data_IF_085636615851
#
_entry.id   IF_085636615851
#
_cell.length_a   1.000
_cell.length_b   1.000
_cell.length_c   1.000
_cell.angle_alpha   90.00
_cell.angle_beta   90.00
_cell.angle_gamma   90.00
#
_symmetry.space_group_name_H-M   'P 1'
#
loop_
_entity.id
_entity.type
_entity.pdbx_description
1 polymer ?
#
# COMPACT_ATOMS: atom_id res chain seq x y z
N UNK A 1 22.41 38.38 -0.33
CA UNK A 1 21.56 37.37 -0.23
C UNK A 1 20.28 36.82 -0.99
N UNK A 2 20.61 36.14 -2.02
CA UNK A 2 19.47 36.50 -3.28
C UNK A 2 17.83 35.82 -2.72
N UNK A 3 16.67 36.19 -2.38
CA UNK A 3 15.52 35.40 -2.37
C UNK A 3 15.21 35.02 -3.32
N UNK A 4 14.98 33.52 -2.47
CA UNK A 4 14.83 32.49 -3.48
C UNK A 4 12.67 32.63 -3.59
N UNK A 5 12.80 33.47 -4.52
CA UNK A 5 11.59 33.48 -4.93
C UNK A 5 10.28 32.02 -5.36
N UNK A 6 9.42 31.56 -4.37
CA UNK A 6 8.68 30.72 -4.76
C UNK A 6 7.89 30.57 -5.85
N UNK A 7 8.49 29.75 -6.72
CA UNK A 7 7.67 29.52 -7.98
C UNK A 7 6.12 28.60 -7.26
N UNK A 8 5.26 29.72 -8.47
CA UNK A 8 3.90 29.29 -8.27
C UNK A 8 3.79 29.03 -9.12
N UNK A 9 3.64 27.10 -9.25
CA UNK A 9 2.93 26.62 -10.25
C UNK A 9 1.38 26.00 -9.71
N UNK A 10 0.14 26.58 -10.77
CA UNK A 10 -1.22 26.65 -11.12
C UNK A 10 -2.02 25.49 -11.68
N UNK A 11 -2.40 24.58 -11.65
CA UNK A 11 -3.38 23.38 -12.18
C UNK A 11 -5.01 23.98 -12.42
N UNK A 12 -5.23 24.34 -13.72
CA UNK A 12 -6.51 24.82 -13.86
C UNK A 12 -7.16 22.99 -14.76
N UNK A 13 -8.23 23.24 -14.42
CA UNK A 13 -9.22 22.34 -14.82
C UNK A 13 -10.75 22.78 -15.62
N UNK A 14 -10.23 24.28 -15.82
CA UNK A 14 -11.79 25.35 -16.50
C UNK A 14 -10.62 25.96 -17.82
N UNK A 15 -11.82 26.06 -18.59
CA UNK A 15 -10.52 27.19 -19.53
C UNK A 15 -10.72 28.48 -19.13
N UNK A 16 -9.18 28.84 -19.52
CA UNK A 16 -9.01 30.05 -19.29
C UNK A 16 -9.83 31.69 -20.01
N UNK A 17 -10.03 32.16 -19.39
CA UNK A 17 -11.23 33.61 -19.60
C UNK A 17 -9.92 34.63 -19.04
N UNK A 18 -10.36 36.22 -19.89
CA UNK A 18 -9.89 37.17 -19.54
C UNK A 18 -10.06 36.97 -17.65
N UNK A 19 -10.55 37.44 -16.86
CA UNK A 19 -11.64 37.29 -15.84
C UNK A 19 -10.82 36.21 -14.56
N UNK A 20 -10.47 35.18 -15.13
CA UNK A 20 -9.54 33.79 -14.61
C UNK A 20 -7.82 34.41 -14.70
N UNK A 21 -7.51 35.14 -15.91
CA UNK A 21 -6.17 35.65 -15.93
C UNK A 21 -5.80 36.49 -14.99
N UNK A 22 -6.49 37.23 -14.37
CA UNK A 22 -6.68 38.42 -13.98
C UNK A 22 -6.72 37.92 -12.49
N UNK A 23 -7.94 36.95 -11.97
CA UNK A 23 -8.13 36.52 -10.38
C UNK A 23 -6.79 35.93 -10.79
N UNK A 24 -5.84 34.90 -11.06
CA UNK A 24 -4.77 34.24 -11.09
C UNK A 24 -3.18 35.17 -11.01
N UNK A 25 -3.36 36.30 -11.42
CA UNK A 25 -2.31 36.92 -11.29
C UNK A 25 -2.61 38.16 -9.97
N UNK A 26 -3.47 38.42 -9.49
CA UNK A 26 -4.13 38.99 -8.05
C UNK A 26 -3.75 37.88 -7.10
N UNK A 27 -3.96 36.92 -7.57
CA UNK A 27 -3.61 35.36 -6.39
C UNK A 27 -2.43 35.22 -5.86
N UNK A 28 -1.78 35.27 -7.12
CA UNK A 28 -0.93 34.42 -6.87
C UNK A 28 0.46 35.70 -7.68
N UNK A 29 1.20 36.77 -7.26
CA UNK A 29 1.97 37.43 -7.66
C UNK A 29 3.19 37.12 -8.47
N UNK A 30 3.60 35.76 -7.61
CA UNK A 30 4.59 35.27 -8.38
C UNK A 30 4.88 34.10 -9.23
N UNK A 31 3.70 33.90 -10.15
CA UNK A 31 2.49 32.89 -10.99
C UNK A 31 3.66 32.71 -12.28
N UNK A 32 4.46 31.99 -12.27
CA UNK A 32 5.41 31.27 -13.60
C UNK A 32 5.02 29.85 -14.15
N UNK A 33 4.20 29.55 -14.01
CA UNK A 33 3.75 27.89 -14.44
C UNK A 33 2.36 27.84 -14.46
N UNK A 34 1.45 27.63 -15.57
CA UNK A 34 -0.03 27.23 -15.23
C UNK A 34 0.15 25.80 -15.73
N UNK A 35 -0.56 24.81 -15.32
CA UNK A 35 -0.40 23.60 -15.76
C UNK A 35 -2.12 23.14 -16.47
N UNK A 36 -2.30 22.48 -17.14
CA UNK A 36 -3.85 21.85 -17.95
C UNK A 36 -3.93 20.67 -18.48
N UNK A 37 -4.85 20.35 -18.35
CA UNK A 37 -5.35 19.17 -19.21
C UNK A 37 -5.10 19.22 -20.91
N UNK A 38 -4.80 18.32 -21.63
CA UNK A 38 -4.91 17.94 -23.11
C UNK A 38 -5.77 19.16 -24.13
N UNK A 39 -7.24 18.64 -22.92
CA UNK A 39 -8.34 18.46 -23.79
C UNK A 39 -8.66 20.40 -23.41
N UNK A 40 -7.97 21.19 -22.44
CA UNK A 40 -8.17 22.24 -21.88
C UNK A 40 -7.39 23.15 -22.64
N UNK A 41 -5.88 23.09 -22.56
CA UNK A 41 -5.15 23.28 -23.77
C UNK A 41 -5.58 24.08 -24.99
N UNK A 42 -5.80 22.73 -26.10
CA UNK A 42 -6.50 22.76 -27.24
C UNK A 42 -7.39 23.67 -27.38
N UNK A 43 -7.98 23.95 -26.33
CA UNK A 43 -9.11 24.88 -26.48
C UNK A 43 -8.73 26.47 -26.28
N UNK A 44 -7.77 26.80 -25.69
CA UNK A 44 -7.04 28.17 -25.10
C UNK A 44 -6.93 28.83 -26.51
N UNK A 45 -7.45 29.53 -26.72
CA UNK A 45 -6.85 30.53 -28.27
C UNK A 45 -5.24 30.88 -28.52
N UNK A 46 -4.46 30.59 -29.12
CA UNK A 46 -3.60 30.91 -29.24
C UNK A 46 -2.94 32.33 -28.58
N UNK A 47 -4.26 33.20 -28.84
CA UNK A 47 -3.20 34.26 -28.49
C UNK A 47 -3.43 34.92 -27.06
N UNK A 48 -4.10 34.11 -26.59
CA UNK A 48 -4.05 33.82 -24.93
C UNK A 48 -2.40 33.44 -24.51
N UNK A 49 -2.28 32.02 -25.20
CA UNK A 49 -0.84 31.36 -24.69
C UNK A 49 0.35 32.31 -25.42
N UNK A 50 0.36 33.34 -26.43
CA UNK A 50 0.64 34.36 -26.67
C UNK A 50 1.18 35.37 -25.41
N UNK A 51 0.21 35.63 -24.75
CA UNK A 51 0.11 36.79 -24.00
C UNK A 51 0.44 36.76 -22.62
N UNK A 52 -0.04 35.04 -22.02
CA UNK A 52 0.72 34.50 -21.12
C UNK A 52 2.67 34.39 -21.08
N UNK A 53 2.42 34.15 -22.23
CA UNK A 53 4.05 33.81 -22.05
C UNK A 53 5.11 35.29 -22.26
N UNK A 54 4.36 36.75 -23.26
CA UNK A 54 4.66 38.07 -22.73
C UNK A 54 4.99 38.01 -21.37
N UNK A 55 3.98 38.16 -20.21
CA UNK A 55 4.05 37.74 -18.77
C UNK A 55 5.04 37.14 -18.29
N UNK A 56 6.36 35.89 -18.73
CA UNK A 56 6.86 34.88 -18.26
C UNK A 56 5.92 34.28 -17.44
N UNK A 57 4.50 33.48 -18.17
CA UNK A 57 3.94 32.70 -17.78
C UNK A 57 3.94 31.36 -18.48
N UNK A 58 4.56 30.46 -18.50
CA UNK A 58 4.08 29.30 -19.72
C UNK A 58 3.13 28.29 -18.75
N UNK A 59 2.40 28.28 -20.24
CA UNK A 59 1.04 27.47 -19.64
C UNK A 59 1.82 25.45 -20.83
N UNK A 60 1.92 25.05 -19.29
CA UNK A 60 2.34 23.40 -20.22
C UNK A 60 0.85 22.59 -19.33
N UNK A 61 0.78 21.38 -20.40
CA UNK A 61 0.25 20.41 -20.40
C UNK A 61 0.28 19.23 -19.53
N UNK A 62 -0.51 19.40 -18.54
CA UNK A 62 0.06 18.31 -17.23
C UNK A 62 -1.01 17.16 -17.39
N UNK A 63 -1.08 15.69 -17.58
CA UNK A 63 -1.84 14.62 -17.78
C UNK A 63 -1.62 14.58 -16.18
N UNK A 64 -2.57 14.13 -15.36
CA UNK A 64 -3.15 13.80 -14.02
C UNK A 64 -3.87 12.68 -14.44
N UNK A 65 -3.38 11.29 -15.54
CA UNK A 65 -3.72 9.97 -16.18
C UNK A 65 -3.73 9.54 -14.78
N UNK A 66 -4.80 8.84 -14.54
CA UNK A 66 -5.03 7.59 -13.63
C UNK A 66 -5.48 8.26 -11.97
N UNK A 67 -6.23 6.94 -11.46
CA UNK A 67 -6.65 7.04 -9.95
C UNK A 67 -5.00 7.32 -9.14
N UNK A 68 -5.22 8.32 -8.23
CA UNK A 68 -4.05 8.48 -7.10
C UNK A 68 -4.18 7.52 -6.83
N UNK A 69 -2.94 6.52 -6.77
CA UNK A 69 -3.29 4.89 -5.99
C UNK A 69 -3.43 4.92 -4.63
N UNK A 70 -4.68 4.07 -4.46
CA UNK A 70 -4.96 4.56 -2.81
C UNK A 70 -4.43 3.94 -1.77
N UNK A 71 -3.28 3.74 -2.44
CA UNK A 71 -2.17 3.56 -1.01
C UNK A 71 -1.03 4.71 -1.29
N UNK A 72 -0.65 5.10 -0.20
CA UNK A 72 0.56 5.60 -0.55
C UNK A 72 2.21 4.71 -1.06
N UNK A 73 2.77 5.40 -1.60
CA UNK A 73 4.13 4.90 -2.38
C UNK A 73 4.63 4.22 -0.85
N UNK A 74 4.75 4.54 0.10
CA UNK A 74 5.25 4.06 1.76
C UNK A 74 4.46 3.28 2.40
N UNK A 75 3.06 3.22 2.64
CA UNK A 75 2.51 1.91 2.68
C UNK A 75 2.59 0.93 1.61
N UNK A 76 2.51 1.13 0.25
CA UNK A 76 2.73 0.15 -0.53
C UNK A 76 4.10 -0.46 -0.04
N UNK A 77 5.39 0.37 0.01
CA UNK A 77 6.75 -0.73 0.15
C UNK A 77 6.32 -1.20 1.52
N UNK A 78 6.04 -0.72 3.11
CA UNK A 78 6.29 -1.59 4.04
C UNK A 78 5.39 -2.88 3.81
N UNK A 79 4.20 -3.28 3.05
CA UNK A 79 3.59 -4.34 2.56
C UNK A 79 4.36 -5.15 2.06
N UNK A 80 5.17 -4.53 0.84
CA UNK A 80 5.81 -5.28 0.17
C UNK A 80 7.13 -5.83 0.80
N UNK A 81 7.76 -5.39 1.93
CA UNK A 81 8.87 -5.70 2.49
C UNK A 81 8.09 -6.83 3.77
N UNK A 82 7.17 -6.86 4.06
CA UNK A 82 6.52 -8.34 5.13
C UNK A 82 6.22 -9.12 4.15
N UNK A 83 5.90 -9.04 3.02
CA UNK A 83 6.10 -9.97 2.31
C UNK A 83 7.02 -10.64 2.27
N UNK A 84 8.22 -9.90 1.54
CA UNK A 84 9.52 -10.38 1.80
C UNK A 84 10.50 -10.99 2.46
N UNK A 85 9.51 -10.83 4.08
CA UNK A 85 9.63 -11.22 5.74
C UNK A 85 9.00 -12.83 5.71
N UNK A 86 8.23 -13.29 4.77
CA UNK A 86 7.24 -14.04 4.48
C UNK A 86 6.29 -14.01 5.46
N UNK A 87 5.81 -13.08 5.71
CA UNK A 87 4.21 -12.88 7.00
C UNK A 87 3.16 -12.87 5.54
N UNK A 88 1.85 -13.34 6.04
CA UNK A 88 0.94 -13.77 5.66
C UNK A 88 -0.03 -12.61 5.35
N UNK A 89 -1.09 -12.36 4.51
CA UNK A 89 -1.97 -11.35 4.02
C UNK A 89 -2.76 -10.75 5.33
N UNK A 90 -2.86 -12.40 6.22
CA UNK A 90 -3.76 -11.97 7.74
C UNK A 90 -2.94 -11.20 8.17
N UNK A 91 -1.22 -11.52 8.88
CA UNK A 91 -0.65 -11.25 9.60
C UNK A 91 -0.19 -9.08 9.32
N UNK A 92 -0.04 -9.09 8.27
CA UNK A 92 0.14 -7.94 7.70
C UNK A 92 -1.18 -7.10 7.65
N UNK A 93 -2.18 -7.51 7.51
CA UNK A 93 -3.77 -6.77 7.98
C UNK A 93 -3.91 -6.01 9.05
N UNK A 94 -3.72 -7.12 10.33
CA UNK A 94 -3.49 -7.02 11.42
C UNK A 94 -2.50 -6.13 11.47
N UNK A 95 -1.06 -6.03 11.36
CA UNK A 95 -0.17 -5.34 11.73
C UNK A 95 -0.03 -3.78 10.95
N UNK A 96 -0.67 -3.46 10.00
CA UNK A 96 -0.95 -2.42 9.90
C UNK A 96 -2.51 -1.98 9.77
N UNK A 97 -2.94 -2.59 10.16
CA UNK A 97 -4.90 -2.13 9.67
C UNK A 97 -5.24 -1.70 8.84
N UNK A 98 -4.84 -2.85 7.73
CA UNK A 98 -5.44 -2.24 6.74
C UNK A 98 -5.99 -3.44 6.12
N UNK A 99 -7.19 -3.32 5.43
CA UNK A 99 -8.53 -4.38 4.98
C UNK A 99 -7.53 -5.52 4.51
N UNK A 100 -7.88 -6.57 4.70
CA UNK A 100 -7.36 -7.58 4.27
C UNK A 100 -7.35 -7.65 2.51
N UNK A 101 -8.89 -7.37 2.02
CA UNK A 101 -8.89 -7.19 0.66
C UNK A 101 -7.70 -6.00 -0.11
N UNK A 102 -6.95 -5.20 0.51
CA UNK A 102 -5.99 -4.21 0.15
C UNK A 102 -5.13 -5.06 0.08
N UNK A 103 -4.52 -5.61 1.27
CA UNK A 103 -3.06 -6.91 1.19
C UNK A 103 -2.92 -7.51 0.01
N UNK A 104 -4.03 -8.23 -0.30
CA UNK A 104 -4.12 -9.29 -1.21
C UNK A 104 -3.87 -8.27 -2.95
N UNK A 105 -5.07 -7.36 -3.04
CA UNK A 105 -4.48 -6.33 -4.16
C UNK A 105 -2.95 -6.19 -4.28
N UNK A 106 -2.51 -5.49 -2.78
CA UNK A 106 -1.20 -5.30 -3.49
C UNK A 106 -0.11 -6.58 -3.79
N UNK A 107 -0.58 -7.87 -2.96
CA UNK A 107 0.19 -9.22 -3.16
C UNK A 107 0.25 -9.37 -4.73
N UNK A 108 -1.03 -8.71 -5.52
CA UNK A 108 -1.33 -9.69 -7.04
C UNK A 108 -1.01 -8.91 -7.85
N UNK A 109 -1.03 -7.59 -7.56
CA UNK A 109 -0.28 -6.32 -8.52
C UNK A 109 0.91 -6.04 -8.33
N UNK A 110 1.52 -6.29 -7.59
CA UNK A 110 3.36 -5.90 -7.16
C UNK A 110 4.10 -7.11 -7.05
N UNK A 111 3.34 -8.13 -6.55
CA UNK A 111 4.65 -9.20 -6.19
C UNK A 111 4.41 -10.51 -7.24
N UNK A 112 5.71 -10.74 -7.97
CA UNK A 112 5.34 -12.06 -8.57
C UNK A 112 4.95 -13.32 -8.05
N UNK A 113 4.62 -14.56 -9.01
CA UNK A 113 3.74 -15.56 -8.44
C UNK A 113 4.21 -16.69 -7.23
N UNK A 114 5.79 -16.68 -7.38
CA UNK A 114 6.52 -17.37 -6.69
C UNK A 114 7.08 -17.28 -5.07
N UNK A 115 6.28 -16.32 -4.97
CA UNK A 115 6.28 -16.06 -3.30
C UNK A 115 5.33 -16.60 -2.16
N UNK A 116 6.57 -17.91 -1.59
CA UNK A 116 6.03 -18.52 -0.51
C UNK A 116 5.88 -17.75 0.32
N UNK A 117 4.88 -18.25 1.32
CA UNK A 117 4.78 -17.36 2.88
C UNK A 117 5.28 -18.21 3.73
N UNK A 118 5.84 -18.21 4.93
CA UNK A 118 6.18 -18.56 5.45
C UNK A 118 5.24 -19.17 6.72
N UNK A 119 4.33 -18.51 6.88
CA UNK A 119 2.93 -19.20 7.57
C UNK A 119 3.01 -20.64 7.67
N UNK A 120 3.96 -21.59 8.33
CA UNK A 120 3.76 -22.68 8.91
C UNK A 120 1.99 -22.87 9.36
N UNK A 121 0.78 -22.98 9.31
CA UNK A 121 -0.22 -23.20 10.47
C UNK A 121 -0.13 -23.14 11.40
N UNK A 122 -0.15 -22.00 12.58
CA UNK A 122 0.63 -22.57 13.83
C UNK A 122 -0.60 -23.38 14.38
N UNK A 123 0.23 -24.86 14.81
CA UNK A 123 -0.64 -25.72 15.34
C UNK A 123 -1.77 -25.06 16.50
N UNK A 124 -2.94 -25.85 16.51
CA UNK A 124 -3.81 -25.33 17.87
C UNK A 124 -3.23 -25.61 19.01
N UNK A 125 -2.17 -26.17 19.12
CA UNK A 125 -1.53 -26.70 20.05
C UNK A 125 -0.21 -26.09 20.42
N UNK A 126 0.46 -25.45 21.48
CA UNK A 126 1.72 -25.38 22.31
C UNK A 126 2.81 -26.14 21.66
N UNK A 127 3.70 -25.42 21.75
CA UNK A 127 4.96 -26.43 21.05
C UNK A 127 5.40 -27.07 22.37
N UNK A 128 5.25 -26.37 23.69
CA UNK A 128 5.57 -27.46 25.01
C UNK A 128 4.85 -28.54 24.91
N UNK A 129 3.09 -28.64 24.95
CA UNK A 129 2.54 -29.90 24.96
C UNK A 129 2.98 -30.59 23.88
N UNK A 130 2.55 -30.54 22.49
CA UNK A 130 3.46 -31.29 21.55
C UNK A 130 4.68 -31.74 22.06
N UNK A 131 5.68 -31.23 22.64
CA UNK A 131 6.90 -31.92 22.93
C UNK A 131 6.99 -33.00 24.54
N UNK A 132 6.09 -32.28 25.16
CA UNK A 132 5.43 -33.20 26.08
C UNK A 132 4.50 -34.51 26.04
N UNK A 133 3.69 -34.39 24.96
CA UNK A 133 3.03 -35.86 24.32
C UNK A 133 4.18 -36.84 23.94
N UNK A 134 4.98 -35.76 22.87
CA UNK A 134 6.31 -37.32 22.19
C UNK A 134 6.88 -37.67 23.27
N UNK A 135 7.07 -36.88 24.39
CA UNK A 135 8.29 -37.45 25.52
C UNK A 135 7.20 -38.76 26.07
N UNK A 136 6.46 -38.60 26.15
CA UNK A 136 5.23 -39.53 26.96
C UNK A 136 5.12 -40.86 25.96
N UNK A 137 5.03 -40.56 24.90
CA UNK A 137 4.86 -41.62 23.47
C UNK A 137 6.32 -42.42 24.04
N UNK A 138 7.68 -41.63 23.94
CA UNK A 138 9.18 -42.37 24.20
C UNK A 138 9.23 -43.17 25.35
N UNK A 139 8.43 -42.59 26.59
CA UNK A 139 8.44 -42.82 28.11
C UNK A 139 7.44 -44.39 28.12
N UNK A 140 6.86 -44.58 26.72
CA UNK A 140 6.20 -46.18 27.21
C UNK A 140 4.76 -45.53 27.47
N UNK A 141 3.95 -44.35 27.81
CA UNK A 141 2.65 -44.09 28.55
C UNK A 141 1.68 -44.42 26.73
N UNK A 142 0.56 -45.30 27.49
CA UNK A 142 -0.43 -45.10 26.57
C UNK A 142 -0.79 -44.13 26.14
N UNK A 143 -1.96 -43.92 24.53
CA UNK A 143 -2.36 -42.65 24.53
C UNK A 143 -3.79 -42.66 25.32
N UNK A 144 -4.48 -43.17 25.81
CA UNK A 144 -5.33 -43.03 26.95
C UNK A 144 -5.33 -42.54 28.08
N UNK A 145 -3.81 -42.78 29.03
CA UNK A 145 -2.90 -42.30 29.47
C UNK A 145 -3.12 -40.60 29.71
N UNK A 146 -2.24 -40.54 28.54
CA UNK A 146 -2.05 -39.03 28.48
C UNK A 146 -3.06 -38.64 28.12
N UNK A 147 -4.12 -39.13 27.38
CA UNK A 147 -5.29 -38.28 27.28
C UNK A 147 -5.93 -37.99 29.01
N UNK A 148 -5.79 -38.53 29.67
CA UNK A 148 -6.28 -38.49 31.42
C UNK A 148 -5.50 -37.23 31.84
N UNK A 149 -4.07 -37.69 31.13
CA UNK A 149 -3.48 -36.74 32.28
C UNK A 149 -2.78 -35.32 31.52
N UNK A 150 -3.12 -35.34 30.11
CA UNK A 150 -2.95 -33.71 30.00
C UNK A 150 -4.17 -33.02 29.38
N UNK A 151 -5.64 -34.20 29.93
CA UNK A 151 -7.20 -33.68 30.18
C UNK A 151 -7.46 -32.98 28.23
N UNK A 152 -6.75 -34.16 27.32
CA UNK A 152 -7.03 -33.69 25.46
C UNK A 152 -7.70 -34.94 25.39
N UNK A 153 -8.33 -34.84 24.08
CA UNK A 153 -8.86 -35.61 23.92
C UNK A 153 -7.51 -36.83 22.74
N UNK A 154 -8.16 -38.24 23.24
CA UNK A 154 -7.55 -39.14 22.47
C UNK A 154 -6.83 -39.44 21.11
N UNK A 155 -8.12 -38.72 20.10
CA UNK A 155 -7.76 -37.98 18.99
C UNK A 155 -6.52 -37.05 18.99
N UNK A 156 -6.73 -36.45 19.63
CA UNK A 156 -5.39 -35.05 19.60
C UNK A 156 -4.23 -35.45 20.26
N UNK A 157 -4.10 -36.77 21.17
CA UNK A 157 -2.53 -37.47 21.10
C UNK A 157 -2.01 -37.66 20.06
N UNK A 158 -3.17 -38.54 19.38
CA UNK A 158 -2.53 -39.62 18.10
C UNK A 158 -2.06 -38.41 17.24
N UNK A 159 -2.97 -37.34 16.76
CA UNK A 159 -3.01 -36.05 16.21
C UNK A 159 -1.33 -35.49 16.43
N UNK A 160 -1.41 -35.32 17.81
CA UNK A 160 0.00 -34.57 18.18
C UNK A 160 1.52 -35.31 18.44
N UNK A 161 1.06 -36.86 18.07
CA UNK A 161 2.40 -37.67 18.00
C UNK A 161 2.34 -37.70 16.04
N UNK A 162 1.64 -37.06 15.40
CA UNK A 162 2.04 -37.20 13.84
C UNK A 162 2.80 -36.25 13.65
N UNK A 163 2.78 -35.02 14.25
CA UNK A 163 3.46 -33.66 13.71
C UNK A 163 4.77 -34.31 13.78
N UNK A 164 6.06 -34.13 12.74
CA UNK A 164 7.29 -34.20 12.53
C UNK A 164 7.81 -32.64 13.07
#
# INVERSE_FOLDING_TARGET
MLNEEKVTVVHISKSLSSKLIVQFMDKYPNLEIITCPKSIYDRIPKKYIEALNQLDIEVNIKYNWGNNSKFDEDIRNKVLDLFKKGLSPKNISEKLNIPLKSIYYLKYKYLSQDFKFNDVKRSKYSKELIDRVQRYKKDGFSAIDVSKKENIPIRTVYYLNSIK
#
